data_IF_229040593701
#
_entry.id   IF_229040593701
#
_cell.length_a   1.000
_cell.length_b   1.000
_cell.length_c   1.000
_cell.angle_alpha   90.00
_cell.angle_beta   90.00
_cell.angle_gamma   90.00
#
_symmetry.space_group_name_H-M   'P 1'
#
loop_
_entity.id
_entity.type
_entity.pdbx_description
1 polymer ?
#
# COMPACT_ATOMS: atom_id res chain seq x y z
N UNK A 1 8.84 -2.78 -13.44
CA UNK A 1 7.81 -2.08 -12.89
C UNK A 1 6.73 -2.24 -13.91
N UNK A 2 5.49 -2.29 -13.28
CA UNK A 2 4.17 -2.52 -14.24
C UNK A 2 3.35 -1.44 -13.35
N UNK A 3 2.88 -0.46 -13.94
CA UNK A 3 1.65 0.67 -13.35
C UNK A 3 0.93 0.16 -12.99
N UNK A 4 0.26 -1.19 -13.76
CA UNK A 4 -1.12 -1.43 -13.60
C UNK A 4 -1.25 -2.55 -12.99
N UNK A 5 0.19 -2.91 -12.14
CA UNK A 5 -0.37 -3.65 -10.67
C UNK A 5 -0.46 -2.48 -9.69
N UNK A 6 0.69 -1.10 -9.79
CA UNK A 6 0.20 -0.06 -8.58
C UNK A 6 -1.34 0.40 -8.37
N UNK A 7 -1.92 0.43 -9.78
CA UNK A 7 -3.20 1.00 -9.83
C UNK A 7 -4.26 -0.45 -9.34
N UNK A 8 -3.81 -1.66 -9.36
CA UNK A 8 -4.84 -2.76 -9.00
C UNK A 8 -4.47 -2.53 -6.89
N UNK A 9 -3.31 -2.75 -7.08
CA UNK A 9 -3.40 -2.10 -5.26
C UNK A 9 -4.32 -1.21 -4.94
N UNK A 10 -4.05 0.22 -5.70
CA UNK A 10 -4.53 1.22 -4.77
C UNK A 10 -6.44 1.25 -5.04
N UNK A 11 -6.30 0.28 -6.07
CA UNK A 11 -8.72 0.30 -6.37
C UNK A 11 -8.79 -0.84 -5.78
N UNK A 12 -8.11 -1.64 -4.86
CA UNK A 12 -8.33 -2.87 -3.94
C UNK A 12 -8.21 -2.16 -2.29
N UNK A 13 -7.21 -1.37 -2.08
CA UNK A 13 -6.72 -0.65 -0.72
C UNK A 13 -7.03 0.62 -0.54
N UNK A 14 -7.64 1.40 -1.57
CA UNK A 14 -8.56 2.40 -0.96
C UNK A 14 -9.54 2.95 -2.02
N UNK A 15 -10.17 2.23 -2.93
CA UNK A 15 -10.71 2.62 -4.13
C UNK A 15 -10.18 3.81 -4.76
N UNK A 16 -8.78 4.33 -4.91
CA UNK A 16 -8.45 5.60 -4.95
C UNK A 16 -8.51 6.76 -4.51
N UNK A 17 -9.06 6.80 -3.10
CA UNK A 17 -9.16 7.68 -1.91
C UNK A 17 -8.07 8.38 -0.92
N UNK A 18 -7.10 9.19 -1.27
CA UNK A 18 -5.58 9.19 -0.81
C UNK A 18 -6.01 9.06 0.59
N UNK A 19 -7.21 9.78 1.25
CA UNK A 19 -7.56 9.79 2.54
C UNK A 19 -8.11 8.77 3.36
N UNK A 20 -8.28 7.65 2.52
CA UNK A 20 -9.03 6.01 3.12
C UNK A 20 -7.92 5.81 4.24
N UNK A 21 -8.47 5.45 5.11
CA UNK A 21 -8.20 5.41 6.59
C UNK A 21 -8.74 3.72 6.66
N UNK A 22 -8.26 2.45 7.09
CA UNK A 22 -9.17 1.51 8.06
C UNK A 22 -8.75 1.24 9.49
N UNK A 23 -10.32 1.33 9.42
CA UNK A 23 -10.73 1.24 11.25
C UNK A 23 -10.88 0.08 11.65
N UNK A 24 -10.77 -1.27 11.06
CA UNK A 24 -10.82 -2.65 11.78
C UNK A 24 -10.50 -3.42 11.71
N UNK A 25 -9.19 -3.31 11.34
CA UNK A 25 -8.25 -4.65 11.39
C UNK A 25 -7.69 -4.68 13.23
N UNK A 26 -5.98 -5.21 13.23
CA UNK A 26 -5.54 -5.46 14.26
C UNK A 26 -4.72 -3.90 14.35
N UNK A 27 -4.20 -3.65 13.50
CA UNK A 27 -3.54 -1.88 12.91
C UNK A 27 -3.91 -1.54 14.06
N UNK A 28 -5.26 -0.98 13.63
CA UNK A 28 -6.32 -0.05 13.97
C UNK A 28 -6.30 -0.08 15.80
N UNK A 29 -6.39 -0.94 15.83
CA UNK A 29 -6.87 -2.07 17.24
C UNK A 29 -5.49 -1.49 18.23
N UNK A 30 -4.70 -1.27 17.67
CA UNK A 30 -3.52 -0.74 17.92
C UNK A 30 -2.69 0.59 17.88
N UNK A 31 -3.78 1.32 17.45
CA UNK A 31 -3.63 3.07 16.91
C UNK A 31 -2.76 3.09 16.02
N UNK A 32 -2.31 2.05 15.55
CA UNK A 32 -1.64 2.26 14.34
C UNK A 32 -2.02 1.73 12.67
N UNK A 33 -3.60 2.35 12.52
CA UNK A 33 -4.16 2.47 11.73
C UNK A 33 -3.45 2.39 10.15
N UNK A 34 -3.71 1.77 9.19
CA UNK A 34 -3.69 1.80 7.55
C UNK A 34 -4.13 2.57 6.80
N UNK A 35 -3.27 3.87 6.07
CA UNK A 35 -3.54 5.00 5.60
C UNK A 35 -3.48 5.27 4.27
N UNK A 36 -3.98 5.71 3.74
CA UNK A 36 -3.68 6.33 1.73
C UNK A 36 -4.16 5.38 0.95
N UNK A 37 -3.38 5.83 -0.34
CA UNK A 37 -3.97 4.92 -1.64
C UNK A 37 -3.23 3.46 -1.71
N UNK A 38 -1.99 3.60 -0.83
CA UNK A 38 -1.61 2.07 -1.19
C UNK A 38 -1.41 1.35 0.67
N UNK A 39 -2.59 2.06 1.14
CA UNK A 39 -2.83 1.64 2.89
C UNK A 39 -1.56 1.29 3.56
N UNK A 40 -0.31 2.11 3.92
CA UNK A 40 0.43 1.68 4.76
C UNK A 40 -0.05 2.00 5.96
N UNK A 41 0.76 1.73 7.08
CA UNK A 41 0.79 2.09 8.53
C UNK A 41 1.96 2.96 8.73
N UNK A 42 1.19 3.54 9.55
CA UNK A 42 3.03 4.44 10.27
C UNK A 42 3.89 4.02 10.21
N UNK A 43 4.58 3.18 10.65
CA UNK A 43 6.38 2.83 10.70
C UNK A 43 6.04 1.95 9.23
N UNK A 44 5.50 2.04 8.47
CA UNK A 44 6.27 1.59 6.88
C UNK A 44 5.96 2.71 6.77
N UNK A 45 5.43 3.87 6.39
CA UNK A 45 5.36 4.86 5.55
C UNK A 45 6.89 5.23 6.19
N UNK A 46 7.07 5.92 7.18
CA UNK A 46 8.02 6.36 7.91
C UNK A 46 9.51 5.94 7.47
N UNK A 47 9.40 3.92 7.62
CA UNK A 47 10.51 3.78 6.85
C UNK A 47 10.86 4.12 5.56
N UNK A 48 9.84 3.63 5.11
CA UNK A 48 9.98 3.61 3.11
C UNK A 48 10.06 4.72 2.69
N UNK A 49 9.41 5.81 3.14
CA UNK A 49 9.97 7.18 2.56
C UNK A 49 11.12 7.62 1.87
N UNK A 50 10.88 8.50 1.22
CA UNK A 50 11.66 9.20 0.23
C UNK A 50 11.96 10.68 1.74
N UNK A 51 13.33 11.03 1.36
CA UNK A 51 13.41 12.63 1.82
C UNK A 51 13.06 13.50 1.18
N UNK A 52 12.27 14.25 2.18
CA UNK A 52 11.16 15.35 1.54
C UNK A 52 10.05 15.10 1.23
N UNK A 53 9.45 13.65 1.24
CA UNK A 53 7.99 13.01 0.84
C UNK A 53 7.86 12.40 2.42
N UNK A 54 7.00 13.64 3.06
CA UNK A 54 6.95 12.68 4.86
C UNK A 54 5.05 12.96 4.93
N UNK A 55 4.67 13.66 4.03
CA UNK A 55 2.87 13.68 4.49
C UNK A 55 2.16 11.68 4.18
N UNK A 56 1.60 10.95 4.88
CA UNK A 56 1.23 9.97 4.57
C UNK A 56 -0.15 9.47 3.60
N UNK A 57 -0.80 10.88 3.49
CA UNK A 57 -2.08 11.57 2.44
C UNK A 57 -1.55 11.94 1.08
N UNK A 58 -0.38 12.46 1.31
CA UNK A 58 -0.36 12.60 -0.36
C UNK A 58 -0.09 11.62 -1.25
N UNK A 59 -1.04 11.86 -2.10
CA UNK A 59 -0.86 10.42 -3.11
C UNK A 59 0.77 10.15 -3.57
N UNK A 60 1.43 11.13 -4.14
CA UNK A 60 2.86 10.68 -4.26
C UNK A 60 3.27 9.87 -3.43
N UNK A 61 3.67 10.45 -1.73
CA UNK A 61 4.57 9.84 -1.28
C UNK A 61 4.20 8.39 -0.66
N UNK A 62 2.43 8.21 -0.35
CA UNK A 62 1.84 6.98 -0.09
C UNK A 62 2.49 6.09 -0.87
N UNK A 63 2.11 6.29 -2.30
CA UNK A 63 2.73 5.33 -3.60
C UNK A 63 4.25 4.73 -3.39
N UNK A 64 5.09 6.16 -3.23
CA UNK A 64 6.76 6.19 -3.00
C UNK A 64 6.74 5.25 -1.91
N UNK A 65 5.83 5.38 -0.69
CA UNK A 65 6.53 4.25 0.45
C UNK A 65 6.00 2.85 0.27
N UNK A 66 4.92 2.56 -0.40
CA UNK A 66 4.28 1.58 -0.42
C UNK A 66 5.11 0.65 -1.75
N UNK A 67 5.29 1.34 -2.29
CA UNK A 67 6.24 0.65 -3.90
C UNK A 67 7.70 0.16 -2.90
N UNK A 68 8.16 1.13 -2.49
CA UNK A 68 9.56 0.78 -2.11
C UNK A 68 9.16 -0.51 -0.68
N UNK A 69 8.49 -0.09 -0.26
CA UNK A 69 7.97 -1.92 0.56
C UNK A 69 7.68 -2.67 -0.33
N UNK A 70 6.86 -3.16 -1.08
CA UNK A 70 6.73 -4.01 -1.92
C UNK A 70 7.79 -4.65 -2.93
N UNK A 71 8.99 -4.02 -3.07
CA UNK A 71 9.71 -4.20 -3.33
C UNK A 71 10.99 -4.76 -2.33
N UNK A 72 11.07 -4.04 -1.05
CA UNK A 72 12.22 -4.54 -0.19
C UNK A 72 11.68 -6.03 0.41
N UNK A 73 10.29 -6.13 0.49
CA UNK A 73 9.46 -7.41 0.54
C UNK A 73 9.70 -8.43 -0.12
N UNK A 74 8.75 -7.97 -1.04
CA UNK A 74 8.89 -9.28 -2.43
C UNK A 74 9.18 -9.24 -3.43
N UNK A 75 10.42 -8.42 -3.30
CA UNK A 75 11.27 -8.14 -4.57
C UNK A 75 10.67 -7.87 -5.94
N UNK A 76 9.31 -7.14 -6.08
CA UNK A 76 8.82 -6.78 -7.07
C UNK A 76 7.33 -6.06 -6.22
N UNK A 77 6.48 -5.01 -7.54
CA UNK A 77 5.16 -5.10 -6.63
C UNK A 77 4.24 -6.32 -7.34
N UNK A 78 4.97 -6.78 -8.65
CA UNK A 78 4.12 -7.57 -9.32
C UNK A 78 4.03 -9.11 -8.82
N UNK A 79 4.58 -9.31 -7.61
CA UNK A 79 4.77 -10.53 -6.91
C UNK A 79 4.42 -10.20 -5.47
N UNK A 80 3.53 -9.16 -5.08
CA UNK A 80 2.71 -8.87 -3.72
C UNK A 80 1.50 -9.61 -3.99
N UNK A 81 1.45 -10.43 -3.14
CA UNK A 81 -0.02 -11.91 -3.18
C UNK A 81 -0.95 -11.26 -3.74
N UNK A 82 -1.62 -10.17 -3.00
CA UNK A 82 -3.07 -9.55 -4.04
C UNK A 82 -2.56 -9.52 -5.31
N UNK A 83 -1.94 -9.05 -5.90
CA UNK A 83 -1.45 -9.02 -7.44
C UNK A 83 -1.28 -10.07 -7.65
N UNK A 84 -0.41 -11.02 -7.56
CA UNK A 84 -0.46 -12.42 -7.91
C UNK A 84 -1.93 -13.45 -7.71
N UNK A 85 -2.35 -13.29 -6.95
CA UNK A 85 -3.85 -13.82 -6.64
C UNK A 85 -4.83 -13.09 -7.68
N UNK A 86 -4.98 -11.71 -7.74
CA UNK A 86 -6.04 -11.20 -8.99
C UNK A 86 -5.12 -11.75 -10.22
N UNK A 87 -4.14 -11.89 -10.51
CA UNK A 87 -3.58 -12.14 -11.95
C UNK A 87 -3.87 -13.92 -12.19
N UNK A 88 -4.21 -14.69 -11.40
CA UNK A 88 -3.95 -16.17 -11.26
C UNK A 88 -5.90 -16.24 -10.83
N UNK A 89 -6.59 -15.79 -10.77
CA UNK A 89 -7.82 -15.56 -10.34
C UNK A 89 -8.48 -16.09 -8.80
N UNK A 90 -7.72 -15.67 -7.78
CA UNK A 90 -7.97 -16.22 -6.96
C UNK A 90 -8.72 -15.01 -5.71
N UNK A 91 -8.55 -13.78 -6.62
CA UNK A 91 -8.69 -12.86 -5.93
C UNK A 91 -7.87 -11.77 -5.17
N UNK A 92 -7.94 -10.89 -5.00
CA UNK A 92 -6.92 -9.54 -3.97
C UNK A 92 -7.09 -10.29 -2.55
N UNK A 93 -5.65 -9.83 -1.82
CA UNK A 93 -5.00 -10.18 -0.76
C UNK A 93 -4.01 -9.13 -0.18
N UNK A 94 -4.60 -8.03 0.41
CA UNK A 94 -3.64 -6.75 0.87
C UNK A 94 -2.60 -7.48 1.50
N UNK A 95 -1.60 -6.48 2.03
CA UNK A 95 -0.48 -6.88 2.54
C UNK A 95 -0.41 -7.02 4.21
#
# INVERSE_FOLDING_TARGET
MNPSDIWMIIQHESGGNPHAINNWDSNAAAGIPSKGLMQTIDPTFDRWSLPGHKDIYDPVDNIIAGVRYAIGRYGSVSAVPGVVGTKNGTGYVGY
#
